data_IF_879463078804
#
_entry.id   IF_879463078804
#
_cell.length_a   1.000
_cell.length_b   1.000
_cell.length_c   1.000
_cell.angle_alpha   90.00
_cell.angle_beta   90.00
_cell.angle_gamma   90.00
#
_symmetry.space_group_name_H-M   'P 1'
#
loop_
_entity.id
_entity.type
_entity.pdbx_description
1 polymer ?
#
# COMPACT_ATOMS: atom_id res chain seq x y z
N UNK A 1 -0.77 3.32 -12.74
CA UNK A 1 -0.91 4.13 -11.59
C UNK A 1 -2.09 5.22 -11.91
N UNK A 2 -3.36 5.32 -11.18
CA UNK A 2 -4.36 5.90 -11.56
C UNK A 2 -4.67 6.35 -12.69
N UNK A 3 -4.86 5.90 -14.01
CA UNK A 3 -5.58 5.79 -15.17
C UNK A 3 -4.80 7.50 -15.75
N UNK A 4 -4.12 8.10 -15.90
CA UNK A 4 -3.51 9.23 -16.50
C UNK A 4 -2.46 9.25 -17.37
N UNK A 5 -2.12 9.60 -18.01
CA UNK A 5 -1.16 9.28 -18.70
C UNK A 5 0.05 10.17 -19.15
N UNK A 6 0.25 11.57 -17.95
CA UNK A 6 1.29 12.15 -17.81
C UNK A 6 1.62 12.71 -16.45
N UNK A 7 0.58 12.34 -15.24
CA UNK A 7 0.94 12.70 -14.01
C UNK A 7 0.84 11.64 -13.02
N UNK A 8 2.00 11.65 -12.21
CA UNK A 8 2.24 10.33 -11.06
C UNK A 8 2.58 8.93 -11.53
N UNK A 9 3.72 9.95 -11.96
CA UNK A 9 5.51 8.31 -12.41
C UNK A 9 5.81 8.85 -10.82
N UNK A 10 6.06 8.01 -10.16
CA UNK A 10 6.49 7.52 -8.95
C UNK A 10 8.07 7.01 -9.22
N UNK A 11 9.07 8.09 -8.53
CA UNK A 11 10.12 7.68 -8.63
C UNK A 11 10.59 6.47 -8.15
N UNK A 12 11.75 6.11 -9.29
CA UNK A 12 12.55 4.54 -9.43
C UNK A 12 13.63 4.61 -8.26
N UNK A 13 13.95 5.21 -7.00
CA UNK A 13 14.84 5.48 -6.54
C UNK A 13 14.56 6.07 -5.38
N UNK A 14 15.09 5.30 -3.94
CA UNK A 14 14.98 5.62 -2.56
C UNK A 14 15.23 6.75 -2.76
N UNK A 15 16.45 7.77 -3.03
CA UNK A 15 16.64 8.85 -2.76
C UNK A 15 15.27 10.37 -3.14
N UNK A 16 14.87 10.38 -4.33
CA UNK A 16 13.86 10.86 -4.73
C UNK A 16 12.31 10.80 -4.16
N UNK A 17 12.25 9.27 -3.62
CA UNK A 17 10.55 8.79 -3.10
C UNK A 17 10.87 9.28 -1.56
N UNK A 18 11.56 8.80 -0.89
CA UNK A 18 11.71 9.11 0.86
C UNK A 18 12.56 10.45 1.39
N UNK A 19 13.56 10.63 0.82
CA UNK A 19 14.71 11.71 0.66
C UNK A 19 14.10 13.04 1.57
N UNK A 20 13.26 13.70 0.72
CA UNK A 20 12.40 14.69 1.30
C UNK A 20 11.93 15.02 2.80
N UNK A 21 10.90 13.37 2.92
CA UNK A 21 10.34 12.83 4.30
C UNK A 21 12.06 12.82 5.40
N UNK A 22 12.79 12.47 4.75
CA UNK A 22 13.81 11.43 5.92
C UNK A 22 14.33 13.18 6.28
N UNK A 23 14.68 14.03 5.46
CA UNK A 23 15.35 15.42 5.38
C UNK A 23 14.29 16.49 6.19
N UNK A 24 13.00 16.12 6.29
CA UNK A 24 12.03 16.46 7.29
C UNK A 24 12.23 15.83 8.48
N UNK A 25 12.85 15.04 9.03
CA UNK A 25 12.61 14.33 9.87
C UNK A 25 11.59 13.01 9.99
N UNK A 26 11.02 12.83 9.07
CA UNK A 26 9.91 11.83 8.30
C UNK A 26 10.61 10.28 9.01
N UNK A 27 10.12 9.58 10.28
CA UNK A 27 10.10 8.44 10.60
C UNK A 27 9.18 7.26 9.69
N UNK A 28 8.19 7.88 9.17
CA UNK A 28 6.68 7.03 8.50
C UNK A 28 6.33 7.52 6.92
N UNK A 29 6.18 6.62 5.97
CA UNK A 29 5.60 7.14 5.14
C UNK A 29 4.74 6.34 4.87
N UNK A 30 3.38 6.84 4.19
CA UNK A 30 2.32 6.32 3.89
C UNK A 30 1.76 6.56 2.24
N UNK A 31 1.43 5.70 1.69
CA UNK A 31 2.08 5.31 0.23
C UNK A 31 0.22 4.79 0.00
N UNK A 32 -0.79 5.47 -0.34
CA UNK A 32 -1.87 4.90 -0.68
C UNK A 32 -2.49 4.80 -2.07
N UNK A 33 -1.39 4.11 -2.83
CA UNK A 33 -1.33 4.24 -4.39
C UNK A 33 -0.58 2.72 -4.97
N UNK A 34 -0.90 2.59 -5.39
CA UNK A 34 -0.64 1.39 -6.30
C UNK A 34 -1.03 0.45 -7.44
N UNK A 35 -0.91 -0.21 -7.83
CA UNK A 35 -1.60 -1.22 -8.97
C UNK A 35 -1.79 -2.02 -8.07
N UNK A 36 -2.37 -3.25 -9.23
CA UNK A 36 -2.91 -4.52 -9.36
C UNK A 36 -1.92 -5.60 -9.36
N UNK A 37 -0.58 -6.09 -9.69
CA UNK A 37 -0.37 -6.78 -9.96
C UNK A 37 0.65 -7.47 -8.11
N UNK A 38 -0.18 -8.69 -8.35
CA UNK A 38 0.08 -9.01 -6.53
C UNK A 38 1.96 -9.97 -6.81
N UNK A 39 2.36 -10.04 -7.80
CA UNK A 39 4.00 -10.18 -7.80
C UNK A 39 4.90 -9.01 -7.05
N UNK A 40 5.95 -9.85 -5.98
CA UNK A 40 7.17 -8.90 -6.02
C UNK A 40 7.53 -7.99 -7.47
N UNK A 41 7.46 -6.63 -7.12
CA UNK A 41 7.78 -6.07 -8.05
C UNK A 41 8.93 -4.77 -7.86
N UNK A 42 9.74 -4.25 -8.86
CA UNK A 42 10.80 -3.20 -8.59
C UNK A 42 10.24 -2.14 -7.63
N UNK A 43 8.95 -1.46 -7.57
CA UNK A 43 8.27 -0.71 -6.48
C UNK A 43 9.01 -1.57 -5.24
N UNK A 44 8.40 -2.76 -5.24
CA UNK A 44 8.20 -3.70 -3.41
C UNK A 44 9.83 -3.44 -3.33
N UNK A 45 10.84 -3.71 -4.04
CA UNK A 45 12.00 -4.18 -4.05
C UNK A 45 13.14 -2.81 -3.51
N UNK A 46 12.13 -1.46 -4.06
CA UNK A 46 12.53 -0.12 -3.54
C UNK A 46 12.23 -0.14 -2.00
N UNK A 47 10.75 -0.13 -2.06
CA UNK A 47 10.58 0.04 -0.05
C UNK A 47 11.40 -1.13 0.70
N UNK A 48 11.73 -2.40 0.26
CA UNK A 48 12.49 -3.54 1.12
C UNK A 48 13.38 -2.84 1.03
N UNK A 49 14.67 -2.25 0.50
CA UNK A 49 15.70 -1.65 0.47
C UNK A 49 15.93 -0.66 1.42
N UNK A 50 14.99 0.45 1.18
CA UNK A 50 14.68 1.44 1.83
C UNK A 50 14.74 1.19 3.57
N UNK A 51 13.90 0.51 3.92
CA UNK A 51 13.63 -0.17 5.00
C UNK A 51 14.66 -0.59 5.68
N UNK A 52 15.56 -1.79 4.75
CA UNK A 52 16.31 -2.44 5.27
C UNK A 52 17.75 -1.43 5.55
N UNK A 53 17.89 -0.44 4.62
CA UNK A 53 18.73 0.94 4.57
C UNK A 53 18.61 1.67 6.02
N UNK A 54 17.30 2.08 6.15
CA UNK A 54 16.88 2.51 7.52
C UNK A 54 15.96 2.15 8.62
N UNK A 55 16.73 1.15 9.28
CA UNK A 55 15.94 0.67 10.33
C UNK A 55 14.91 1.64 11.36
N UNK A 56 14.87 2.73 10.93
CA UNK A 56 13.98 3.52 11.52
C UNK A 56 12.91 4.38 11.26
N UNK A 57 12.47 4.03 9.97
CA UNK A 57 11.64 4.30 9.08
C UNK A 57 10.94 2.89 8.45
N UNK A 58 9.32 3.39 8.64
CA UNK A 58 8.34 2.84 8.16
C UNK A 58 7.61 3.30 7.52
N UNK A 59 7.42 2.24 6.26
CA UNK A 59 6.51 2.62 5.26
C UNK A 59 5.08 1.73 5.86
N UNK A 60 3.95 2.79 5.22
CA UNK A 60 2.45 1.87 5.12
C UNK A 60 1.61 1.95 4.10
N UNK A 61 1.63 0.95 3.38
CA UNK A 61 1.24 0.94 2.00
C UNK A 61 -0.47 -0.04 1.79
N UNK A 62 -1.22 0.98 1.23
CA UNK A 62 -2.60 0.57 1.12
C UNK A 62 -2.52 -0.82 -0.02
N UNK A 63 -3.17 -2.09 0.86
CA UNK A 63 -3.27 -3.41 0.17
C UNK A 63 -4.19 -3.49 -1.21
N UNK A 64 -4.74 -2.40 -2.20
CA UNK A 64 -5.89 -1.98 -2.63
C UNK A 64 -6.62 -2.36 -2.83
N UNK A 65 -7.59 -2.22 -3.93
CA UNK A 65 -8.71 -1.87 -4.01
C UNK A 65 -9.47 -3.23 -4.99
N UNK A 66 -9.21 -3.71 -5.26
CA UNK A 66 -8.86 -5.17 -6.44
C UNK A 66 -9.87 -6.01 -5.91
N UNK A 67 -10.38 -6.21 -4.77
CA UNK A 67 -11.94 -6.74 -4.34
C UNK A 67 -11.46 -8.23 -3.50
N UNK A 68 -12.06 -9.05 -3.83
CA UNK A 68 -12.61 -10.05 -3.11
C UNK A 68 -11.78 -11.40 -3.41
N UNK A 69 -11.48 -11.62 -4.45
CA UNK A 69 -10.53 -12.74 -4.71
C UNK A 69 -9.02 -12.79 -3.91
N UNK A 70 -8.44 -13.89 -3.81
CA UNK A 70 -7.00 -14.33 -3.18
C UNK A 70 -5.95 -13.59 -4.37
N UNK A 71 -4.77 -13.32 -4.07
CA UNK A 71 -3.90 -12.98 -4.86
C UNK A 71 -4.13 -11.45 -5.64
N UNK A 72 -4.74 -10.72 -4.57
CA UNK A 72 -5.34 -9.72 -4.79
C UNK A 72 -4.31 -8.10 -3.97
N UNK A 73 -3.71 -8.32 -3.36
CA UNK A 73 -2.77 -7.65 -2.70
C UNK A 73 -1.98 -6.66 -4.15
N UNK A 74 -1.51 -5.15 -3.88
CA UNK A 74 -1.36 -4.80 -5.33
C UNK A 74 0.48 -4.15 -4.62
N UNK A 75 1.26 -3.79 -6.03
CA UNK A 75 2.91 -3.58 -5.53
C UNK A 75 2.23 -1.96 -5.33
N UNK A 76 3.14 -1.12 -4.60
CA UNK A 76 4.37 -2.01 -3.58
C UNK A 76 3.71 -2.73 -2.31
N UNK A 77 2.37 -2.97 -2.66
CA UNK A 77 2.42 -3.73 -0.82
C UNK A 77 2.66 -5.14 -0.68
N UNK A 78 3.34 -5.86 -1.65
CA UNK A 78 3.99 -7.07 -1.78
C UNK A 78 5.32 -6.72 -1.40
N UNK A 79 5.03 -5.64 -0.98
CA UNK A 79 7.10 -5.65 0.11
C UNK A 79 7.32 -6.17 1.16
N UNK A 80 7.92 -6.93 1.99
CA UNK A 80 7.96 -7.46 3.14
C UNK A 80 8.75 -6.70 4.07
N UNK A 81 8.94 -5.13 4.31
CA UNK A 81 9.55 -5.05 5.00
C UNK A 81 8.58 -3.90 5.23
N UNK A 82 7.33 -3.51 4.98
CA UNK A 82 6.49 -2.83 5.20
C UNK A 82 5.26 -3.06 6.19
N UNK A 83 4.16 -2.18 6.42
CA UNK A 83 2.89 -2.80 6.79
C UNK A 83 1.98 -2.20 5.67
N UNK A 84 1.60 -3.56 4.77
CA UNK A 84 0.39 -3.69 4.21
C UNK A 84 -1.38 -3.20 4.85
N UNK A 85 -1.90 -2.37 4.65
CA UNK A 85 -3.15 -2.16 5.00
C UNK A 85 -4.10 -2.30 4.41
N UNK A 86 -4.93 -3.30 4.40
CA UNK A 86 -6.93 -3.55 3.86
C UNK A 86 -7.85 -2.82 4.57
N UNK A 87 -8.89 -2.64 4.27
CA UNK A 87 -9.78 -2.03 4.83
C UNK A 87 -11.08 -2.48 5.14
N UNK A 88 -11.21 -2.46 6.39
CA UNK A 88 -13.23 -2.85 6.95
C UNK A 88 -13.92 -1.85 6.90
N UNK A 89 -15.41 -2.20 6.78
CA UNK A 89 -16.27 -0.90 6.99
C UNK A 89 -16.08 -0.19 8.03
N UNK A 90 -16.19 0.93 7.86
CA UNK A 90 -16.72 1.72 9.43
C UNK A 90 -17.57 1.80 10.18
N UNK A 91 -17.73 2.14 11.04
CA UNK A 91 -19.14 2.61 11.82
C UNK A 91 -19.66 4.03 12.20
N UNK A 92 -20.90 4.50 12.29
CA UNK A 92 -20.88 5.79 12.45
C UNK A 92 -22.42 6.47 11.79
N UNK A 93 -23.02 7.12 12.71
CA UNK A 93 -23.74 7.93 12.28
C UNK A 93 -24.36 8.14 10.58
N UNK A 94 -23.21 8.79 10.22
CA UNK A 94 -23.12 9.39 8.86
C UNK A 94 -22.89 8.53 7.67
N UNK A 95 -23.18 7.08 7.90
CA UNK A 95 -22.51 6.24 6.77
C UNK A 95 -23.49 5.85 5.71
N UNK A 96 -23.36 5.04 4.97
CA UNK A 96 -24.39 4.33 4.05
C UNK A 96 -24.93 3.14 4.90
N UNK A 97 -26.45 3.52 4.96
CA UNK A 97 -27.06 2.09 5.36
C UNK A 97 -26.85 0.77 4.42
N UNK A 98 -26.23 0.00 4.87
CA UNK A 98 -25.85 -1.13 4.73
C UNK A 98 -23.90 -1.53 4.88
N UNK A 99 -23.86 -0.87 5.69
CA UNK A 99 -22.41 -1.57 6.40
C UNK A 99 -22.59 -2.09 7.68
N UNK A 100 -21.87 -3.09 7.69
CA UNK A 100 -21.73 -4.09 8.60
C UNK A 100 -21.21 -4.15 10.00
N UNK A 101 -20.40 -2.86 10.16
CA UNK A 101 -19.48 -2.34 11.20
C UNK A 101 -18.32 -2.99 11.29
N UNK A 102 -16.94 -2.08 11.74
CA UNK A 102 -15.55 -2.53 11.81
C UNK A 102 -15.18 -3.62 11.93
N UNK A 103 -16.14 -5.30 12.19
CA UNK A 103 -16.01 -6.28 12.38
C UNK A 103 -15.82 -6.62 10.99
N UNK A 104 -16.13 -6.46 9.61
CA UNK A 104 -16.63 -6.73 8.40
C UNK A 104 -15.61 -5.94 7.63
N UNK A 105 -14.85 -6.98 6.74
CA UNK A 105 -14.33 -6.36 5.83
C UNK A 105 -14.84 -5.85 4.38
N UNK A 106 -14.09 -4.59 3.92
CA UNK A 106 -15.20 -3.78 3.04
C UNK A 106 -14.82 -4.53 1.51
N UNK A 107 -15.46 -5.02 1.09
CA UNK A 107 -16.40 -5.66 -0.61
C UNK A 107 -14.69 -5.84 -0.87
N UNK A 108 -14.36 -4.51 -1.61
CA UNK A 108 -13.36 -4.16 -2.14
C UNK A 108 -11.59 -4.28 -2.12
N UNK A 109 -11.43 -4.18 -0.22
CA UNK A 109 -10.45 -4.57 0.13
C UNK A 109 -9.70 -5.91 -0.87
N UNK A 110 -8.55 -5.51 -1.19
CA UNK A 110 -7.28 -6.16 -1.69
C UNK A 110 -7.03 -7.30 -0.70
N UNK A 111 -6.90 -8.97 -1.01
CA UNK A 111 -6.53 -9.99 -0.36
C UNK A 111 -5.23 -10.47 -0.70
N UNK A 112 -4.74 -11.42 0.51
CA UNK A 112 -3.68 -12.37 0.45
C UNK A 112 -3.99 -13.61 -0.47
N UNK A 113 -2.88 -14.31 -0.47
CA UNK A 113 -1.56 -14.28 0.09
C UNK A 113 -0.71 -13.09 -1.38
N UNK A 114 0.11 -12.78 -1.27
CA UNK A 114 0.91 -12.58 -2.96
C UNK A 114 1.33 -13.70 -3.61
N UNK A 115 1.83 -13.42 -5.01
CA UNK A 115 1.66 -14.18 -5.82
C UNK A 115 2.50 -15.74 -4.96
N UNK A 116 3.46 -15.32 -4.32
CA UNK A 116 4.68 -16.40 -3.66
C UNK A 116 4.24 -17.09 -2.69
N UNK A 117 3.15 -16.61 -2.41
CA UNK A 117 2.43 -17.54 -1.17
C UNK A 117 2.49 -16.50 0.26
#
# INVERSE_FOLDING_TARGET
LGAGNSCCFVPGDTATLFGPGVDAGAKFHSASWGNSDSSYSFYSSIFDQFAYDNDDFLSIVAAGNSGTSLNSVGSPATAKNIIAVGASQSEGRDLYSGNEGMDYLAYFSSRGPTNDG
#
